data_IF_789348043335
#
_entry.id   IF_789348043335
#
_cell.length_a   1.000
_cell.length_b   1.000
_cell.length_c   1.000
_cell.angle_alpha   90.00
_cell.angle_beta   90.00
_cell.angle_gamma   90.00
#
_symmetry.space_group_name_H-M   'P 1'
#
loop_
_entity.id
_entity.type
_entity.pdbx_description
1 polymer ?
#
# COMPACT_ATOMS: atom_id res chain seq x y z
N UNK A 1 -3.94 5.09 2.52
CA UNK A 1 -2.68 4.66 3.77
C UNK A 1 -3.48 4.62 4.97
N UNK A 2 -3.91 4.52 5.57
CA UNK A 2 -4.84 4.13 7.01
C UNK A 2 -5.35 2.37 6.87
N UNK A 3 -6.26 2.54 5.85
CA UNK A 3 -7.12 1.28 5.94
C UNK A 3 -6.38 -0.11 4.99
N UNK A 4 -4.72 0.39 4.37
CA UNK A 4 -4.09 -0.68 4.12
C UNK A 4 -3.56 -1.45 5.29
N UNK A 5 -3.30 -0.16 5.92
CA UNK A 5 -2.26 -0.68 7.32
C UNK A 5 -3.05 -1.52 7.86
N UNK A 6 -4.62 -1.09 8.33
CA UNK A 6 -5.08 -1.99 9.15
C UNK A 6 -5.45 -3.61 8.39
N UNK A 7 -5.36 -3.42 7.06
CA UNK A 7 -5.64 -4.66 6.46
C UNK A 7 -4.54 -5.49 6.62
N UNK A 8 -3.26 -4.77 6.42
CA UNK A 8 -2.16 -5.41 6.78
C UNK A 8 -1.56 -6.28 7.96
N UNK A 9 -2.69 -5.41 8.92
CA UNK A 9 -2.13 -6.03 10.91
C UNK A 9 -3.43 -6.83 11.28
N UNK A 10 -4.77 -6.98 10.15
CA UNK A 10 -5.85 -7.50 10.51
C UNK A 10 -5.54 -9.15 11.50
N UNK A 11 -4.09 -9.67 11.01
CA UNK A 11 -3.88 -10.87 11.44
C UNK A 11 -3.40 -10.58 12.86
N UNK A 12 -2.75 -9.66 13.28
CA UNK A 12 -2.24 -9.73 14.41
C UNK A 12 -3.31 -9.11 15.59
N UNK A 13 -3.96 -8.44 14.83
CA UNK A 13 -5.09 -6.92 15.77
C UNK A 13 -6.47 -7.15 15.25
N UNK A 14 -7.55 -7.15 16.32
CA UNK A 14 -8.33 -7.27 15.69
C UNK A 14 -8.70 -5.61 15.12
N UNK A 15 -9.33 -5.47 14.17
CA UNK A 15 -10.41 -4.65 12.91
C UNK A 15 -10.49 -3.26 13.80
N UNK A 16 -11.58 -3.39 15.29
CA UNK A 16 -11.93 -2.96 15.71
C UNK A 16 -10.69 -2.00 16.38
N UNK A 17 -9.71 -2.34 16.82
CA UNK A 17 -8.63 -1.82 17.78
C UNK A 17 -7.59 -1.43 16.60
N UNK A 18 -7.41 -1.45 15.74
CA UNK A 18 -6.97 -0.95 14.73
C UNK A 18 -7.23 0.01 13.84
N UNK A 19 -8.68 0.12 13.81
CA UNK A 19 -9.38 1.49 13.31
C UNK A 19 -9.60 2.10 14.53
N UNK A 20 -9.52 1.84 15.83
CA UNK A 20 -9.44 3.52 16.73
C UNK A 20 -8.16 3.96 17.14
N UNK A 21 -7.12 2.91 16.56
CA UNK A 21 -5.48 3.02 16.62
C UNK A 21 -5.55 4.24 15.45
N UNK A 22 -6.25 3.88 14.47
CA UNK A 22 -6.23 4.44 12.89
C UNK A 22 -6.83 6.02 13.25
N UNK A 23 -7.59 6.07 13.88
CA UNK A 23 -8.57 7.10 14.37
C UNK A 23 -10.09 6.54 13.45
N UNK A 24 -10.17 5.86 12.37
CA UNK A 24 -11.13 5.68 11.29
C UNK A 24 -12.68 4.50 11.91
N UNK A 25 -13.35 5.04 11.51
CA UNK A 25 -14.65 3.61 11.98
C UNK A 25 -14.62 2.64 11.13
N UNK A 26 -14.74 1.71 11.65
CA UNK A 26 -14.66 0.03 11.11
C UNK A 26 -15.87 0.14 9.67
N UNK A 27 -16.79 1.18 9.83
CA UNK A 27 -17.96 0.90 8.44
C UNK A 27 -16.69 1.31 7.30
N UNK A 28 -16.30 2.40 7.82
CA UNK A 28 -15.28 2.74 6.44
C UNK A 28 -14.24 1.98 5.93
N UNK A 29 -14.17 1.00 7.15
CA UNK A 29 -12.45 0.30 6.89
C UNK A 29 -13.36 -1.09 5.60
N UNK A 30 -14.53 -1.62 6.14
CA UNK A 30 -14.96 -2.03 5.19
C UNK A 30 -15.67 -2.04 4.04
N UNK A 31 -16.10 -0.82 4.18
CA UNK A 31 -16.43 0.27 2.90
C UNK A 31 -15.59 0.28 2.15
N UNK A 32 -14.43 0.51 2.19
CA UNK A 32 -12.62 0.38 1.79
C UNK A 32 -12.26 -0.79 1.14
N UNK A 33 -12.63 -1.74 2.22
CA UNK A 33 -12.23 -3.32 1.64
C UNK A 33 -12.91 -4.11 -0.21
N UNK A 34 -14.09 -3.37 0.17
CA UNK A 34 -15.21 -4.06 -0.82
C UNK A 34 -14.81 -2.88 -2.22
N UNK A 35 -14.03 -1.88 -1.67
CA UNK A 35 -14.30 -1.01 -3.43
C UNK A 35 -12.98 -1.41 -4.29
N UNK A 36 -13.44 -1.44 -5.96
CA UNK A 36 -12.70 -1.66 -6.39
C UNK A 36 -11.49 -0.65 -6.80
N UNK A 37 -10.54 -0.97 -7.56
CA UNK A 37 -9.23 -0.16 -7.44
C UNK A 37 -9.56 0.91 -7.94
N UNK A 38 -9.66 2.34 -7.54
CA UNK A 38 -9.49 3.53 -8.11
C UNK A 38 -8.59 3.61 -9.72
N UNK A 39 -8.85 4.43 -10.76
CA UNK A 39 -8.40 4.77 -11.66
C UNK A 39 -6.78 5.20 -11.51
N UNK A 40 -6.80 6.17 -10.27
CA UNK A 40 -5.62 6.46 -9.89
C UNK A 40 -4.57 4.91 -9.35
N UNK A 41 -5.47 4.21 -8.69
CA UNK A 41 -4.41 2.97 -8.03
C UNK A 41 -4.16 2.25 -9.04
N UNK A 42 -4.74 1.81 -10.28
CA UNK A 42 -4.25 0.82 -11.67
C UNK A 42 -3.10 2.08 -12.12
N UNK A 43 -3.12 2.83 -12.35
CA UNK A 43 -1.68 4.06 -12.61
C UNK A 43 -0.79 3.75 -12.41
N UNK A 44 -0.41 3.54 -10.73
CA UNK A 44 0.36 3.04 -9.89
C UNK A 44 0.84 2.06 -9.72
N UNK A 45 -0.47 1.29 -10.21
CA UNK A 45 0.35 -0.43 -10.53
C UNK A 45 0.70 -0.36 -11.73
N UNK A 46 1.11 0.28 -12.65
CA UNK A 46 1.32 -0.07 -14.27
C UNK A 46 2.85 0.64 -13.85
N UNK A 47 2.77 2.03 -13.23
CA UNK A 47 4.44 2.71 -12.86
C UNK A 47 4.80 2.32 -12.42
N UNK A 48 4.28 1.52 -11.13
CA UNK A 48 4.90 0.52 -10.34
C UNK A 48 5.88 -0.68 -10.95
N UNK A 49 4.88 -0.89 -11.81
CA UNK A 49 5.47 -2.59 -12.51
C UNK A 49 6.64 -1.89 -13.34
N UNK A 50 6.42 -0.63 -13.88
CA UNK A 50 7.60 0.01 -15.23
C UNK A 50 8.92 0.21 -14.34
N UNK A 51 9.16 0.98 -13.06
CA UNK A 51 9.75 1.24 -12.17
C UNK A 51 10.61 -0.03 -12.03
N UNK A 52 9.98 -0.91 -11.30
CA UNK A 52 10.85 -2.64 -11.07
C UNK A 52 11.17 -3.42 -11.92
N UNK A 53 10.58 -3.07 -13.49
CA UNK A 53 11.73 -3.50 -14.42
C UNK A 53 12.75 -2.72 -14.81
N UNK A 54 13.23 -1.06 -14.69
CA UNK A 54 13.70 -0.60 -15.24
C UNK A 54 14.50 -0.51 -13.89
N UNK A 55 14.51 -0.83 -12.70
CA UNK A 55 15.03 -1.24 -11.59
C UNK A 55 16.24 -2.33 -11.94
N UNK A 56 15.32 -3.39 -12.41
CA UNK A 56 16.09 -4.86 -12.51
C UNK A 56 17.11 -4.57 -13.56
N UNK A 57 16.66 -4.18 -14.79
CA UNK A 57 17.22 -4.26 -15.61
C UNK A 57 18.78 -2.74 -15.88
N UNK A 58 18.71 -2.01 -14.64
CA UNK A 58 20.02 -1.64 -14.09
C UNK A 58 20.92 -2.16 -13.25
N UNK A 59 20.27 -3.69 -12.93
CA UNK A 59 21.30 -4.26 -11.72
C UNK A 59 21.23 -3.93 -10.67
N UNK A 60 20.17 -3.02 -10.20
CA UNK A 60 19.95 -2.20 -9.07
C UNK A 60 20.56 -1.42 -8.90
N UNK A 61 21.53 -0.83 -10.12
CA UNK A 61 22.38 0.80 -10.00
C UNK A 61 21.68 1.96 -9.58
N UNK A 62 20.28 2.15 -10.27
CA UNK A 62 19.53 3.18 -10.49
C UNK A 62 18.88 3.13 -8.72
N UNK A 63 19.15 4.41 -8.38
CA UNK A 63 18.46 4.99 -7.23
C UNK A 63 20.04 5.96 -6.56
N UNK A 64 19.44 6.19 -5.39
CA UNK A 64 20.17 6.98 -4.26
C UNK A 64 21.62 6.61 -3.89
N UNK A 65 22.48 6.79 -4.35
CA UNK A 65 24.17 6.65 -4.89
C UNK A 65 24.45 5.99 -3.04
N UNK A 66 24.65 4.42 -3.13
CA UNK A 66 25.10 4.08 -1.79
C UNK A 66 26.18 4.60 -1.49
N UNK A 67 26.32 5.22 -0.56
CA UNK A 67 27.47 5.86 0.30
C UNK A 67 27.89 4.61 0.56
N UNK A 68 29.27 4.55 0.44
CA UNK A 68 30.34 3.52 0.86
C UNK A 68 30.32 3.32 2.16
#
# INVERSE_FOLDING_TARGET
MRFALIDAREADLSVERTCQLCEVSPSGYYAWQGRPASEHQRDDMIYLAHIRSAFRESTGTYGSLRMP
#
